data_IF_695346505735
#
_entry.id   IF_695346505735
#
_cell.length_a   1.000
_cell.length_b   1.000
_cell.length_c   1.000
_cell.angle_alpha   90.00
_cell.angle_beta   90.00
_cell.angle_gamma   90.00
#
_symmetry.space_group_name_H-M   'P 1'
#
loop_
_entity.id
_entity.type
_entity.pdbx_description
1 polymer ?
#
# COMPACT_ATOMS: atom_id res chain seq x y z
N UNK A 1 -25.03 -34.81 -10.97
CA UNK A 1 -24.78 -34.48 -9.46
C UNK A 1 -23.57 -34.38 -8.82
N UNK A 2 -22.88 -34.69 -9.24
CA UNK A 2 -21.08 -34.55 -8.67
C UNK A 2 -20.37 -33.08 -9.18
N UNK A 3 -20.83 -33.18 -10.63
CA UNK A 3 -20.44 -31.93 -11.17
C UNK A 3 -21.09 -30.59 -10.19
N UNK A 4 -21.70 -30.67 -9.91
CA UNK A 4 -22.70 -29.57 -8.85
C UNK A 4 -22.00 -29.61 -7.78
N UNK A 5 -21.77 -30.39 -7.00
CA UNK A 5 -20.86 -30.48 -5.80
C UNK A 5 -19.72 -30.46 -6.04
N UNK A 6 -18.64 -30.41 -6.87
CA UNK A 6 -17.34 -30.36 -7.43
C UNK A 6 -17.36 -28.68 -7.81
N UNK A 7 -18.32 -28.01 -8.49
CA UNK A 7 -18.20 -26.53 -8.47
C UNK A 7 -18.34 -25.50 -7.68
N UNK A 8 -19.44 -26.03 -6.31
CA UNK A 8 -19.49 -25.69 -5.00
C UNK A 8 -18.51 -25.44 -4.57
N UNK A 9 -17.42 -26.59 -4.05
CA UNK A 9 -16.58 -26.78 -3.70
C UNK A 9 -15.78 -25.74 -3.47
N UNK A 10 -15.21 -25.51 -5.22
CA UNK A 10 -13.98 -24.85 -5.79
C UNK A 10 -14.32 -23.36 -5.59
N UNK A 11 -15.33 -22.87 -6.07
CA UNK A 11 -15.87 -21.94 -5.72
C UNK A 11 -15.61 -21.30 -4.09
N UNK A 12 -15.93 -22.28 -3.66
CA UNK A 12 -15.50 -22.13 -1.75
C UNK A 12 -14.24 -21.78 -1.54
N UNK A 13 -13.64 -22.85 -2.66
CA UNK A 13 -12.00 -22.68 -2.17
C UNK A 13 -11.40 -21.53 -2.64
N UNK A 14 -12.34 -20.81 -3.36
CA UNK A 14 -11.82 -19.60 -4.60
C UNK A 14 -11.91 -17.93 -3.57
N UNK A 15 -13.23 -18.33 -2.92
CA UNK A 15 -13.39 -17.46 -1.53
C UNK A 15 -12.54 -17.18 -0.60
N UNK A 16 -12.57 -18.18 0.13
CA UNK A 16 -11.27 -19.18 1.09
C UNK A 16 -9.61 -18.31 0.67
N UNK A 17 -9.23 -18.37 -0.35
CA UNK A 17 -8.25 -18.01 -0.91
C UNK A 17 -8.43 -16.50 -0.77
N UNK A 18 -8.84 -15.99 -2.06
CA UNK A 18 -8.60 -14.45 -1.72
C UNK A 18 -9.24 -13.79 -0.59
N UNK A 19 -10.01 -14.15 0.15
CA UNK A 19 -10.15 -13.69 1.98
C UNK A 19 -8.83 -13.82 2.02
N UNK A 20 -8.28 -15.12 2.32
CA UNK A 20 -6.83 -15.25 3.04
C UNK A 20 -5.56 -13.91 2.48
N UNK A 21 -5.60 -13.96 0.81
CA UNK A 21 -4.83 -12.95 0.61
C UNK A 21 -5.06 -11.22 0.72
N UNK A 22 -6.16 -11.52 0.58
CA UNK A 22 -6.61 -9.90 1.03
C UNK A 22 -6.30 -9.39 2.61
N UNK A 23 -6.86 -10.69 3.46
CA UNK A 23 -6.62 -10.19 4.98
C UNK A 23 -4.76 -10.31 5.17
N UNK A 24 -4.10 -10.94 4.39
CA UNK A 24 -2.79 -10.62 4.40
C UNK A 24 -2.42 -9.39 4.28
N UNK A 25 -2.84 -8.77 2.96
CA UNK A 25 -2.36 -7.53 2.26
C UNK A 25 -2.47 -6.28 3.82
N UNK A 26 -4.14 -6.62 4.23
CA UNK A 26 -4.53 -5.86 4.95
C UNK A 26 -3.53 -5.99 6.27
N UNK A 27 -3.00 -6.75 6.89
CA UNK A 27 -1.95 -7.21 8.15
C UNK A 27 -1.31 -6.42 7.66
N UNK A 28 -0.51 -6.52 6.46
CA UNK A 28 0.77 -5.81 6.55
C UNK A 28 0.56 -4.31 6.20
N UNK A 29 -0.69 -4.01 5.48
CA UNK A 29 -0.88 -2.48 5.71
C UNK A 29 -0.69 -1.78 7.13
N UNK A 30 -1.62 -2.69 8.04
CA UNK A 30 -2.04 -1.86 9.47
C UNK A 30 -0.71 -1.80 9.88
N UNK A 31 0.23 -2.96 9.67
CA UNK A 31 1.74 -3.15 10.15
C UNK A 31 2.39 -1.80 10.13
N UNK A 32 2.65 -1.29 8.30
CA UNK A 32 2.97 0.00 7.95
C UNK A 32 2.59 1.35 8.91
N UNK A 33 1.45 1.27 8.27
CA UNK A 33 0.46 2.23 9.16
C UNK A 33 0.96 2.50 10.70
N UNK A 34 1.10 1.81 11.55
CA UNK A 34 1.85 1.47 13.01
C UNK A 34 3.25 1.90 12.76
N UNK A 35 4.10 1.55 11.77
CA UNK A 35 5.85 2.18 11.44
C UNK A 35 5.26 3.94 11.29
N UNK A 36 4.57 3.99 10.01
CA UNK A 36 4.78 5.56 9.89
C UNK A 36 3.90 6.11 10.68
N UNK A 37 3.23 6.23 12.26
CA UNK A 37 2.57 6.70 12.74
C UNK A 37 3.80 6.48 14.15
N UNK A 38 4.64 5.70 14.11
CA UNK A 38 5.84 5.21 15.51
C UNK A 38 7.02 6.38 14.54
N UNK A 39 6.60 6.94 13.24
CA UNK A 39 7.95 7.68 12.61
C UNK A 39 7.39 9.15 12.95
N UNK A 40 6.03 9.17 12.96
CA UNK A 40 5.35 10.84 13.04
C UNK A 40 5.72 11.19 14.70
N UNK A 41 5.44 10.24 15.37
CA UNK A 41 5.96 10.81 16.57
C UNK A 41 7.37 11.13 17.25
N UNK A 42 7.90 10.21 16.36
CA UNK A 42 9.76 10.91 16.62
C UNK A 42 9.84 12.17 15.58
N UNK A 43 9.14 12.25 14.58
CA UNK A 43 8.86 13.73 13.73
C UNK A 43 8.08 14.92 14.70
N UNK A 44 7.40 14.51 15.38
CA UNK A 44 6.98 15.84 15.82
C UNK A 44 7.08 16.07 17.66
N UNK A 45 8.12 15.34 17.84
CA UNK A 45 8.57 15.32 19.47
C UNK A 45 8.63 16.76 19.99
N UNK A 46 9.35 17.82 18.83
CA UNK A 46 10.05 18.61 19.54
C UNK A 46 8.81 19.79 18.72
N UNK A 47 7.57 19.73 18.18
CA UNK A 47 7.08 20.14 17.07
C UNK A 47 5.43 20.63 18.37
N UNK A 48 5.73 22.25 18.44
CA UNK A 48 4.22 22.90 18.99
C UNK A 48 2.75 21.93 18.72
N UNK A 49 2.19 21.06 18.81
CA UNK A 49 0.85 20.51 17.92
C UNK A 49 -0.19 21.58 19.01
N UNK A 50 -0.51 22.42 18.31
CA UNK A 50 -2.16 23.11 17.96
C UNK A 50 -3.06 22.65 18.10
N UNK A 51 -3.97 23.42 18.09
CA UNK A 51 -5.78 21.99 18.40
C UNK A 51 -5.74 21.54 17.75
N UNK A 52 -5.92 21.79 16.04
CA UNK A 52 -6.00 21.19 14.82
C UNK A 52 -5.12 19.70 14.94
N UNK A 53 -3.83 20.30 14.55
CA UNK A 53 -2.72 19.67 14.17
C UNK A 53 -2.84 17.94 15.40
N UNK A 54 -3.41 18.32 16.74
CA UNK A 54 -3.31 17.52 17.69
C UNK A 54 -4.89 16.91 17.16
N UNK A 55 -5.96 17.25 16.93
CA UNK A 55 -7.42 16.60 16.43
C UNK A 55 -6.38 15.62 15.12
N UNK A 56 -5.92 16.16 14.19
CA UNK A 56 -5.77 15.37 12.94
C UNK A 56 -4.88 14.09 13.86
N UNK A 57 -3.64 14.36 14.58
CA UNK A 57 -2.73 13.41 15.08
C UNK A 57 -3.96 12.48 15.92
N UNK A 58 -4.82 12.45 16.30
CA UNK A 58 -5.73 11.22 16.86
C UNK A 58 -6.54 10.98 16.02
N UNK A 59 -7.43 11.54 15.33
CA UNK A 59 -7.63 10.86 14.37
C UNK A 59 -7.12 9.79 13.65
N UNK A 60 -5.49 10.08 13.12
CA UNK A 60 -4.38 9.06 12.39
C UNK A 60 -4.16 8.03 13.69
N UNK A 61 -4.52 8.18 15.08
CA UNK A 61 -4.56 6.59 16.03
C UNK A 61 -5.58 6.03 15.96
N UNK A 62 -6.50 6.69 15.73
CA UNK A 62 -8.04 6.34 16.27
C UNK A 62 -8.40 5.32 15.19
N UNK A 63 -8.00 5.62 13.98
CA UNK A 63 -7.78 5.08 12.36
C UNK A 63 -7.24 3.71 12.14
N UNK A 64 -6.03 4.09 13.07
CA UNK A 64 -4.97 2.77 13.02
C UNK A 64 -5.65 1.79 13.95
N UNK A 65 -6.15 2.38 15.18
CA UNK A 65 -6.82 1.14 16.19
C UNK A 65 -8.44 0.52 15.74
N UNK A 66 -8.67 1.74 14.79
CA UNK A 66 -10.07 1.06 14.34
C UNK A 66 -9.92 0.17 13.32
N UNK A 67 -8.66 -0.06 12.46
CA UNK A 67 -8.51 -0.51 11.25
C UNK A 67 -7.69 -2.13 12.08
N UNK A 68 -7.12 -2.06 13.43
CA UNK A 68 -7.01 -3.20 13.83
C UNK A 68 -8.14 -4.24 14.70
N UNK A 69 -8.85 -3.34 15.14
CA UNK A 69 -10.24 -3.79 15.30
C UNK A 69 -10.82 -4.83 14.51
N UNK A 70 -11.36 -3.81 13.73
CA UNK A 70 -11.64 -4.47 12.10
C UNK A 70 -10.61 -5.78 11.46
N UNK A 71 -9.92 -5.90 11.77
CA UNK A 71 -8.72 -6.82 10.74
C UNK A 71 -9.17 -8.17 11.63
N UNK A 72 -8.90 -7.84 12.86
CA UNK A 72 -8.92 -8.69 14.15
C UNK A 72 -10.54 -9.93 13.82
N UNK A 73 -11.55 -9.01 13.38
CA UNK A 73 -12.78 -9.19 13.56
C UNK A 73 -13.37 -10.03 11.93
N UNK A 74 -12.29 -9.49 10.88
CA UNK A 74 -12.97 -9.64 9.58
C UNK A 74 -12.97 -11.25 9.21
N UNK A 75 -14.21 -12.02 9.04
CA UNK A 75 -14.14 -12.95 8.66
C UNK A 75 -14.80 -13.40 7.22
N UNK A 76 -15.12 -12.40 6.03
CA UNK A 76 -14.91 -12.46 4.91
C UNK A 76 -14.23 -11.11 4.05
N UNK A 77 -14.14 -11.25 2.73
CA UNK A 77 -13.41 -10.46 1.73
C UNK A 77 -13.84 -8.93 2.42
N UNK A 78 -15.31 -9.15 2.03
CA UNK A 78 -16.22 -8.08 2.31
C UNK A 78 -15.37 -7.11 3.49
N UNK A 79 -15.39 -7.66 4.78
CA UNK A 79 -15.30 -7.22 6.00
C UNK A 79 -13.64 -6.51 5.93
N UNK A 80 -12.84 -6.54 4.39
CA UNK A 80 -11.51 -6.27 4.71
C UNK A 80 -11.57 -5.16 3.78
N UNK A 81 -12.54 -4.80 3.24
CA UNK A 81 -12.91 -3.66 2.78
C UNK A 81 -13.02 -2.00 3.52
N UNK A 82 -13.52 -2.60 4.73
CA UNK A 82 -13.46 -1.94 6.36
C UNK A 82 -12.60 -1.40 6.75
N UNK A 83 -11.44 -2.52 6.53
CA UNK A 83 -10.29 -2.57 6.87
C UNK A 83 -9.30 -1.40 6.33
N UNK A 84 -9.10 -1.59 5.13
CA UNK A 84 -9.05 -0.73 3.75
C UNK A 84 -8.92 0.88 3.55
N UNK A 85 -10.42 0.76 4.34
CA UNK A 85 -11.10 2.16 4.38
C UNK A 85 -10.45 2.83 5.41
N UNK A 86 -10.48 2.40 6.58
CA UNK A 86 -10.05 2.74 8.22
C UNK A 86 -8.34 3.07 7.74
N UNK A 87 -7.88 2.39 7.01
CA UNK A 87 -5.90 2.41 6.58
C UNK A 87 -6.01 3.96 6.04
N UNK A 88 -6.74 4.02 4.51
CA UNK A 88 -7.17 5.15 4.37
C UNK A 88 -7.28 6.63 4.68
N UNK A 89 -8.13 6.46 6.33
CA UNK A 89 -8.31 7.50 6.78
C UNK A 89 -7.52 7.87 7.69
N UNK A 90 -6.96 6.99 8.42
CA UNK A 90 -5.19 7.36 9.12
C UNK A 90 -4.27 7.15 8.21
N UNK A 91 -4.14 7.53 6.88
CA UNK A 91 -3.24 7.85 5.94
C UNK A 91 -3.04 9.06 5.90
N UNK A 92 -4.49 9.01 5.91
CA UNK A 92 -4.70 10.61 5.58
C UNK A 92 -4.63 11.65 6.54
N UNK A 93 -5.15 11.24 7.70
CA UNK A 93 -5.14 11.88 9.14
C UNK A 93 -3.45 12.45 8.80
N UNK A 94 -2.68 11.06 9.16
CA UNK A 94 -0.83 11.42 8.74
C UNK A 94 -0.58 11.99 8.09
N UNK A 95 -1.13 12.61 6.63
CA UNK A 95 -1.07 13.33 5.75
C UNK A 95 -1.59 14.48 5.88
N UNK A 96 -2.15 15.60 7.02
CA UNK A 96 -3.13 16.29 7.61
C UNK A 96 -1.51 16.65 8.52
N UNK A 97 -1.54 15.98 9.87
CA UNK A 97 -0.35 16.33 10.57
C UNK A 97 0.97 16.59 9.82
N UNK A 98 1.37 16.38 8.76
CA UNK A 98 2.47 16.16 8.20
C UNK A 98 2.47 17.87 7.62
N UNK A 99 1.64 18.10 6.76
CA UNK A 99 0.86 19.23 6.08
C UNK A 99 1.29 20.07 6.91
N UNK A 100 0.33 20.39 8.68
CA UNK A 100 0.58 21.25 9.03
C UNK A 100 1.88 21.77 9.72
N UNK A 101 2.80 20.15 10.79
CA UNK A 101 3.86 20.46 10.62
C UNK A 101 5.00 21.14 9.16
N UNK A 102 4.53 21.17 8.20
CA UNK A 102 5.47 21.71 7.58
C UNK A 102 4.97 22.89 7.23
N UNK A 103 3.34 23.58 7.26
CA UNK A 103 3.48 24.68 6.71
C UNK A 103 2.91 24.43 5.75
N UNK A 104 2.55 23.65 5.14
CA UNK A 104 2.14 23.23 3.60
C UNK A 104 0.24 22.75 3.16
N UNK A 105 0.27 23.33 2.48
CA UNK A 105 -1.29 23.26 2.24
C UNK A 105 -2.15 21.79 2.38
N UNK A 106 -3.04 21.82 3.19
CA UNK A 106 -3.71 20.50 3.80
C UNK A 106 -3.98 19.51 2.28
N UNK A 107 -3.68 18.21 2.49
CA UNK A 107 -4.41 17.49 1.41
C UNK A 107 -5.51 17.14 1.39
N UNK A 108 -6.47 17.13 0.25
CA UNK A 108 -7.54 16.84 -0.02
C UNK A 108 -8.06 15.53 0.09
N UNK A 109 -9.46 15.10 0.19
CA UNK A 109 -9.79 14.00 0.08
C UNK A 109 -9.71 13.49 -1.45
N UNK A 110 -8.63 12.91 -1.81
CA UNK A 110 -8.19 11.93 -3.09
C UNK A 110 -7.90 10.30 -2.68
N UNK A 111 -8.10 9.92 -3.73
CA UNK A 111 -7.45 8.31 -4.02
C UNK A 111 -6.31 7.99 -3.48
N UNK A 112 -5.75 7.08 -3.03
CA UNK A 112 -4.52 6.59 -2.67
C UNK A 112 -3.85 6.77 -4.12
N UNK A 113 -2.25 7.10 -3.42
CA UNK A 113 -0.56 6.70 -4.35
C UNK A 113 -1.21 5.54 -5.48
N UNK A 114 -1.33 5.35 -6.80
CA UNK A 114 -1.56 4.66 -7.44
C UNK A 114 -0.43 3.37 -7.45
N UNK A 115 0.90 3.87 -7.26
CA UNK A 115 2.20 3.17 -7.38
C UNK A 115 2.43 2.25 -6.05
N UNK A 116 1.89 3.23 -4.92
CA UNK A 116 1.90 2.37 -3.44
C UNK A 116 0.69 3.10 -2.79
N UNK A 117 -0.72 2.75 -2.31
CA UNK A 117 -1.78 3.35 -1.14
C UNK A 117 -0.86 3.30 0.10
N UNK A 118 -0.15 3.01 0.51
CA UNK A 118 0.58 2.60 1.71
C UNK A 118 1.33 4.29 1.96
N UNK A 119 1.58 5.37 0.79
CA UNK A 119 2.02 6.37 0.61
C UNK A 119 1.01 7.62 1.25
N UNK A 120 0.07 7.24 1.26
CA UNK A 120 -1.28 8.27 1.52
C UNK A 120 -1.99 8.44 0.27
N UNK A 121 -2.83 9.44 0.35
CA UNK A 121 -3.43 10.70 -0.65
C UNK A 121 -2.61 10.92 -1.99
N UNK A 122 -2.66 10.83 -2.64
CA UNK A 122 -2.68 11.13 -4.09
C UNK A 122 -2.51 12.80 -4.00
N UNK A 123 -2.28 13.87 -4.20
CA UNK A 123 -1.95 15.26 -4.78
C UNK A 123 -1.85 15.98 -5.85
N UNK A 124 -1.76 14.97 -7.19
CA UNK A 124 -1.40 15.05 -8.25
C UNK A 124 -1.44 14.24 -9.24
N UNK A 125 -1.98 14.55 -10.67
CA UNK A 125 -2.31 13.36 -11.49
C UNK A 125 -1.22 13.25 -12.70
N UNK A 126 -0.38 12.38 -13.03
CA UNK A 126 0.32 12.48 -14.16
C UNK A 126 0.80 10.96 -15.32
N UNK A 127 0.86 11.84 -16.53
CA UNK A 127 0.61 10.94 -17.30
C UNK A 127 2.09 10.11 -17.16
N UNK A 128 1.41 8.61 -17.12
CA UNK A 128 2.35 7.64 -16.92
C UNK A 128 2.15 6.78 -17.99
N UNK A 129 3.23 5.88 -18.83
CA UNK A 129 3.15 4.29 -19.15
C UNK A 129 3.66 3.33 -18.56
N UNK A 130 3.07 2.22 -18.36
CA UNK A 130 3.59 1.47 -17.75
C UNK A 130 4.53 0.50 -18.87
N UNK A 131 5.09 -0.13 -18.04
CA UNK A 131 5.96 -1.20 -18.95
C UNK A 131 5.28 -2.16 -20.25
N UNK A 132 5.65 -1.95 -21.21
CA UNK A 132 4.59 -2.22 -22.02
C UNK A 132 3.07 -2.16 -22.53
N UNK A 133 2.82 -1.19 -21.69
CA UNK A 133 1.22 -0.80 -21.76
C UNK A 133 0.98 0.90 -22.54
N UNK A 134 -0.12 1.34 -22.73
CA UNK A 134 -0.44 2.54 -22.91
C UNK A 134 -0.43 3.57 -21.64
N UNK A 135 0.31 4.90 -22.52
CA UNK A 135 -0.37 6.22 -21.36
C UNK A 135 -1.17 5.88 -20.85
N UNK A 136 -1.48 6.46 -19.59
CA UNK A 136 -2.88 7.07 -19.02
C UNK A 136 -1.95 8.00 -17.71
N UNK A 137 -3.69 8.88 -17.15
CA UNK A 137 -3.17 9.27 -16.19
C UNK A 137 -3.27 8.64 -15.12
N UNK A 138 -2.49 8.80 -14.06
CA UNK A 138 -2.96 8.09 -12.64
C UNK A 138 -2.17 9.46 -11.40
N UNK A 139 -3.35 8.63 -10.82
CA UNK A 139 -3.25 9.71 -9.52
C UNK A 139 -1.86 9.74 -8.74
N UNK A 140 -1.08 10.61 -8.20
CA UNK A 140 0.19 10.19 -7.51
C UNK A 140 0.40 11.00 -6.50
N UNK A 141 1.25 10.51 -5.25
CA UNK A 141 1.56 10.85 -4.07
C UNK A 141 2.64 12.14 -4.49
N UNK A 142 2.77 13.42 -3.36
CA UNK A 142 3.67 13.95 -3.60
C UNK A 142 5.19 13.70 -3.89
N UNK A 143 5.83 12.72 -3.12
CA UNK A 143 7.42 11.92 -3.48
C UNK A 143 7.17 11.24 -4.81
N UNK A 144 6.22 10.43 -5.16
CA UNK A 144 6.27 9.68 -6.67
C UNK A 144 6.10 10.77 -7.58
N UNK A 145 5.77 11.91 -7.40
CA UNK A 145 4.89 12.96 -8.73
C UNK A 145 6.93 13.38 -8.54
N UNK A 146 7.55 13.71 -7.30
CA UNK A 146 8.70 13.71 -7.42
C UNK A 146 9.95 13.00 -7.91
N UNK A 147 9.50 12.02 -7.52
CA UNK A 147 10.77 10.66 -8.53
C UNK A 147 10.56 10.48 -10.19
N UNK A 148 9.21 11.33 -10.24
CA UNK A 148 9.02 10.90 -11.84
C UNK A 148 9.57 12.27 -12.66
N UNK A 149 9.01 13.45 -12.06
CA UNK A 149 9.81 14.21 -12.80
C UNK A 149 11.54 14.68 -12.52
N UNK A 150 11.92 13.80 -11.77
CA UNK A 150 13.31 13.66 -11.88
C UNK A 150 13.89 12.71 -12.19
N UNK A 151 12.91 12.29 -13.35
CA UNK A 151 13.35 10.84 -14.23
C UNK A 151 13.75 9.63 -13.38
N UNK A 152 13.56 9.49 -11.80
CA UNK A 152 13.64 8.05 -11.60
C UNK A 152 12.55 7.21 -11.45
N UNK A 153 12.48 6.28 -10.60
CA UNK A 153 11.48 5.48 -10.74
C UNK A 153 10.49 5.90 -9.31
N UNK A 154 9.22 5.67 -9.71
CA UNK A 154 8.56 5.27 -8.21
C UNK A 154 8.57 4.09 -7.48
N UNK A 155 8.62 4.92 -5.92
CA UNK A 155 8.40 3.47 -4.75
C UNK A 155 7.11 2.48 -5.62
N UNK A 156 7.12 1.77 -5.98
CA UNK A 156 6.25 0.94 -6.52
C UNK A 156 6.16 -0.63 -5.55
N UNK A 157 5.16 -0.70 -5.34
CA UNK A 157 4.85 -1.90 -3.96
C UNK A 157 4.82 -3.36 -4.59
N UNK A 158 5.68 -4.31 -4.13
CA UNK A 158 4.99 -5.39 -5.10
C UNK A 158 4.55 -6.07 -3.75
N UNK A 159 3.59 -6.73 -4.45
CA UNK A 159 2.72 -7.88 -3.54
C UNK A 159 2.80 -9.60 -4.31
N UNK A 160 2.72 -10.55 -2.93
CA UNK A 160 3.16 -11.53 -3.92
C UNK A 160 1.53 -12.16 -4.55
N UNK A 161 1.48 -13.04 -5.25
CA UNK A 161 0.54 -13.56 -5.75
C UNK A 161 1.01 -14.59 -6.15
N UNK A 162 0.48 -16.28 -5.42
CA UNK A 162 1.14 -17.10 -5.44
C UNK A 162 2.29 -17.20 -4.86
N UNK A 163 3.57 -17.58 -5.58
CA UNK A 163 4.69 -18.01 -6.03
C UNK A 163 5.47 -16.82 -6.75
N UNK A 164 4.70 -15.62 -6.51
CA UNK A 164 5.18 -14.51 -7.43
C UNK A 164 5.63 -12.90 -6.83
N UNK A 165 6.18 -12.29 -6.98
CA UNK A 165 5.75 -10.56 -6.28
C UNK A 165 5.36 -10.30 -7.77
N UNK A 166 4.46 -8.96 -7.87
CA UNK A 166 4.03 -8.54 -8.81
C UNK A 166 3.91 -7.19 -7.96
N UNK A 167 4.17 -6.26 -8.60
CA UNK A 167 3.96 -4.61 -8.32
C UNK A 167 1.96 -4.66 -8.30
N UNK A 168 1.90 -3.83 -7.56
CA UNK A 168 0.65 -3.58 -7.08
C UNK A 168 -0.62 -3.76 -7.83
N UNK A 169 -0.16 -2.26 -8.61
CA UNK A 169 -0.85 -1.97 -9.89
C UNK A 169 -1.25 -3.11 -10.97
N UNK A 170 -0.51 -4.11 -11.19
CA UNK A 170 -0.49 -5.28 -11.59
C UNK A 170 -1.71 -6.10 -11.01
N UNK A 171 -1.97 -6.33 -9.88
CA UNK A 171 -2.20 -6.80 -8.94
C UNK A 171 -3.86 -6.93 -9.20
N UNK A 172 -4.21 -5.16 -9.09
CA UNK A 172 -5.61 -4.79 -8.45
C UNK A 172 -6.40 -4.17 -9.83
N UNK A 173 -7.62 -4.34 -9.46
CA UNK A 173 -8.57 -3.48 -10.28
C UNK A 173 -8.55 -1.93 -10.24
N UNK A 174 -9.22 -1.45 -11.29
CA UNK A 174 -9.16 0.23 -11.08
C UNK A 174 -9.78 0.96 -10.08
N UNK A 175 -10.37 -0.10 -8.64
CA UNK A 175 -10.87 0.23 -7.21
C UNK A 175 -9.86 -0.18 -6.40
N UNK A 176 -8.44 -1.00 -6.68
CA UNK A 176 -7.82 -1.54 -5.90
C UNK A 176 -8.82 -2.68 -5.07
N UNK A 177 -8.91 -3.51 -5.77
CA UNK A 177 -9.50 -4.89 -5.04
C UNK A 177 -8.58 -5.68 -6.12
N UNK A 178 -8.40 -6.55 -4.90
CA UNK A 178 -7.18 -7.83 -5.41
C UNK A 178 -7.98 -8.87 -7.17
N UNK A 179 -7.38 -8.35 -7.77
CA UNK A 179 -8.19 -9.46 -9.38
C UNK A 179 -7.38 -10.69 -8.95
N UNK A 180 -8.17 -11.70 -8.42
CA UNK A 180 -7.65 -13.08 -8.92
C UNK A 180 -7.24 -13.38 -10.23
N UNK A 181 -7.70 -12.58 -11.08
CA UNK A 181 -7.47 -12.70 -12.72
C UNK A 181 -6.25 -13.12 -13.22
N UNK A 182 -4.93 -12.75 -12.59
CA UNK A 182 -3.73 -12.70 -13.14
C UNK A 182 -3.69 -14.62 -12.99
N UNK A 183 -4.63 -15.24 -12.96
CA UNK A 183 -3.95 -16.12 -13.42
C UNK A 183 -4.70 -16.94 -15.07
N UNK A 184 -5.24 -15.64 -15.40
CA UNK A 184 -5.67 -15.84 -16.74
C UNK A 184 -5.56 -14.80 -17.74
N UNK A 185 -5.05 -13.73 -16.99
CA UNK A 185 -4.11 -12.83 -18.11
C UNK A 185 -2.80 -13.17 -18.29
N UNK A 186 -2.54 -13.91 -19.43
CA UNK A 186 -1.06 -13.79 -20.29
C UNK A 186 -0.81 -12.21 -20.13
N UNK A 187 -0.38 -12.50 -18.87
CA UNK A 187 1.02 -10.58 -18.69
C UNK A 187 2.09 -11.07 -19.61
N UNK A 188 2.01 -11.66 -20.90
CA UNK A 188 3.20 -10.90 -21.60
C UNK A 188 3.92 -9.72 -21.29
N UNK A 189 4.78 -9.47 -20.61
CA UNK A 189 4.93 -8.58 -20.05
C UNK A 189 5.38 -8.06 -18.74
N UNK A 190 5.97 -8.68 -18.17
CA UNK A 190 6.77 -9.10 -16.69
C UNK A 190 8.37 -9.28 -17.88
N UNK A 191 9.20 -8.52 -18.32
CA UNK A 191 10.76 -9.05 -19.03
C UNK A 191 11.56 -9.47 -17.68
N UNK A 192 12.12 -10.41 -17.82
CA UNK A 192 13.39 -11.48 -17.11
C UNK A 192 13.75 -10.22 -16.17
N UNK A 193 14.21 -9.08 -16.33
CA UNK A 193 14.79 -7.96 -16.04
C UNK A 193 14.14 -7.24 -14.92
N UNK A 194 12.95 -6.75 -14.94
CA UNK A 194 12.28 -6.30 -14.57
C UNK A 194 12.29 -7.47 -12.77
N UNK A 195 12.00 -8.75 -12.93
CA UNK A 195 12.06 -9.59 -11.77
C UNK A 195 13.65 -9.50 -11.24
N UNK A 196 14.70 -9.12 -12.17
CA UNK A 196 16.25 -9.20 -12.00
C UNK A 196 16.74 -7.72 -11.23
N UNK A 197 15.30 -7.08 -11.39
CA UNK A 197 15.72 -5.56 -10.91
C UNK A 197 15.13 -5.45 -9.42
N UNK A 198 13.54 -6.37 -9.20
CA UNK A 198 13.06 -6.34 -8.32
C UNK A 198 14.07 -6.97 -7.24
N UNK A 199 14.88 -8.45 -7.72
CA UNK A 199 15.53 -9.45 -6.88
C UNK A 199 16.53 -8.44 -5.73
N UNK A 200 17.10 -7.90 -7.15
CA UNK A 200 18.49 -7.02 -6.81
C UNK A 200 17.99 -6.33 -5.69
N UNK A 201 17.16 -5.25 -6.07
CA UNK A 201 16.73 -4.15 -4.47
C UNK A 201 16.34 -4.70 -3.53
N UNK A 202 15.77 -5.85 -3.26
CA UNK A 202 15.55 -6.79 -1.75
C UNK A 202 17.22 -7.37 -1.36
N UNK A 203 18.11 -7.57 -2.36
CA UNK A 203 18.95 -8.24 -1.70
C UNK A 203 19.99 -6.77 -1.38
N UNK A 204 19.41 -5.38 -1.75
CA UNK A 204 20.47 -4.13 -1.45
C UNK A 204 19.71 -3.89 -0.04
N UNK A 205 18.01 -3.45 0.04
CA UNK A 205 18.03 -3.31 0.95
C UNK A 205 18.02 -4.42 2.63
N UNK A 206 18.50 -5.67 2.05
CA UNK A 206 18.81 -6.73 3.12
C UNK A 206 20.31 -6.37 3.50
N UNK A 207 20.95 -6.07 2.68
CA UNK A 207 22.67 -5.59 2.87
C UNK A 207 22.38 -4.40 4.00
N UNK A 208 21.46 -3.39 3.55
CA UNK A 208 21.67 -2.06 4.69
C UNK A 208 20.84 -2.14 5.96
N UNK A 209 20.64 -3.29 5.78
CA UNK A 209 19.98 -4.13 7.60
C UNK A 209 21.14 -4.79 8.34
N UNK A 210 22.12 -5.59 7.14
CA UNK A 210 22.84 -5.76 8.33
C UNK A 210 24.29 -5.36 8.39
N UNK A 211 25.12 -4.14 7.93
CA UNK A 211 26.39 -4.02 8.25
C UNK A 211 25.93 -2.88 9.72
N UNK A 212 25.22 -2.78 10.74
CA UNK A 212 25.06 -2.16 12.17
C UNK A 212 26.13 -2.81 13.10
N UNK A 213 27.10 -4.10 13.00
CA UNK A 213 27.81 -4.45 13.79
C UNK A 213 28.66 -3.95 14.20
N UNK A 214 29.05 -2.81 15.06
CA UNK A 214 29.88 -2.43 15.70
C UNK A 214 31.59 -3.20 15.77
N UNK A 215 32.37 -3.14 15.15
CA UNK A 215 33.81 -2.85 15.73
C UNK A 215 34.26 -1.81 16.79
N UNK A 216 34.90 -2.55 17.59
CA UNK A 216 35.11 -0.99 19.04
C UNK A 216 35.54 -1.41 19.98
N UNK A 217 36.45 -2.03 20.06
CA UNK A 217 37.66 -2.07 21.61
C UNK A 217 38.44 -1.09 21.46
#
# INVERSE_FOLDING_TARGET
MVWFLSARKERRLAIMEEFRQARRLADEDVTVLGEQLAELHVDTLTTELDDDMRRDYQDALDAYEAAKVALREAAETQDVLRVTSLLEDGQFARACVLARRDGTELPQRREPCFFNPQHGPAVTDVAWTPPHGVEREIAVCRLDANRLSAGEQPDVRLVRVGDRYVPWYAATDERGLFVAAVASVAVTGVPPGLMAEVDARRASNNISGMTGGGLGI
#
